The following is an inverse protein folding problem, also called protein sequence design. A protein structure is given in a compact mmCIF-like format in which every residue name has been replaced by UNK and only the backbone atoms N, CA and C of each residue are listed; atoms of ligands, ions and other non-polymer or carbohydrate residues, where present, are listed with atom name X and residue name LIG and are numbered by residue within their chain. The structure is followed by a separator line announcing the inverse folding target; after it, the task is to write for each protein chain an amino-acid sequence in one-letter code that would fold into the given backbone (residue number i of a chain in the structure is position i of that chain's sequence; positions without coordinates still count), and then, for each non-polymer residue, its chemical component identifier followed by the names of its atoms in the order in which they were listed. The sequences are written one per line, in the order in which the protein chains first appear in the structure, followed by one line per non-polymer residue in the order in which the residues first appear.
data_IF_193317738418
#
_entry.id   IF_193317738418
#
_cell.length_a   1.000
_cell.length_b   1.000
_cell.length_c   1.000
_cell.angle_alpha   90.00
_cell.angle_beta   90.00
_cell.angle_gamma   90.00
#
_symmetry.space_group_name_H-M   'P 1'
#
loop_
_entity.id
_entity.type
_entity.pdbx_description
1 polymer ?
#
# COMPACT_ATOMS: atom_id res chain seq x y z
N UNK A 1 -16.30 -10.87 22.54
CA UNK A 1 -16.02 -10.22 20.78
C UNK A 1 -14.64 -10.55 20.01
N UNK A 2 -15.43 -10.92 18.82
CA UNK A 2 -14.10 -11.33 17.46
C UNK A 2 -13.42 -9.62 17.64
N UNK A 3 -11.73 -10.29 17.69
CA UNK A 3 -10.92 -9.15 17.47
C UNK A 3 -11.15 -8.42 15.82
N UNK A 4 -10.66 -7.26 15.84
CA UNK A 4 -10.86 -6.07 14.77
C UNK A 4 -9.63 -6.86 13.87
N UNK A 5 -9.98 -6.82 12.51
CA UNK A 5 -8.91 -7.31 11.67
C UNK A 5 -9.34 -7.06 10.04
N UNK A 6 -8.37 -6.81 9.28
CA UNK A 6 -8.74 -6.57 7.88
C UNK A 6 -9.09 -8.21 7.34
N UNK A 7 -8.60 -9.25 7.60
CA UNK A 7 -9.01 -10.21 7.42
C UNK A 7 -9.42 -11.51 8.49
N UNK A 8 -9.37 -12.27 8.20
CA UNK A 8 -10.00 -13.35 9.03
C UNK A 8 -9.51 -14.73 8.32
N UNK A 9 -8.78 -15.76 8.56
CA UNK A 9 -8.38 -17.37 8.19
C UNK A 9 -9.92 -17.89 7.75
N UNK A 10 -9.71 -18.21 6.98
CA UNK A 10 -11.26 -19.11 6.35
C UNK A 10 -10.76 -20.63 5.30
N UNK A 11 -10.76 -21.38 6.29
CA UNK A 11 -10.16 -22.42 5.11
C UNK A 11 -8.90 -22.17 4.74
N UNK A 12 -8.41 -22.43 3.25
CA UNK A 12 -7.22 -22.66 2.58
C UNK A 12 -7.13 -21.06 2.00
N UNK A 13 -8.02 -19.78 2.54
CA UNK A 13 -7.97 -18.53 2.04
C UNK A 13 -8.07 -17.43 3.57
N UNK A 14 -8.69 -15.99 3.18
CA UNK A 14 -9.10 -15.56 4.08
C UNK A 14 -10.58 -14.81 3.58
N UNK A 15 -11.63 -14.44 4.51
CA UNK A 15 -12.51 -13.77 4.53
C UNK A 15 -12.18 -11.91 4.92
N UNK A 16 -12.49 -11.19 4.07
CA UNK A 16 -12.57 -9.80 4.40
C UNK A 16 -13.86 -9.59 5.25
N UNK A 17 -13.35 -8.55 6.25
CA UNK A 17 -14.15 -8.37 7.40
C UNK A 17 -14.76 -6.67 6.24
N UNK A 18 -15.45 -6.38 7.25
CA UNK A 18 -16.12 -4.97 6.61
C UNK A 18 -15.30 -3.82 6.35
N UNK A 19 -14.21 -3.80 7.72
CA UNK A 19 -12.95 -2.84 7.77
C UNK A 19 -11.92 -2.50 6.35
N UNK A 20 -12.24 -3.59 5.12
CA UNK A 20 -11.55 -3.73 4.23
C UNK A 20 -12.24 -2.70 2.81
N UNK A 21 -13.18 -2.73 3.33
CA UNK A 21 -14.36 -1.95 2.17
C UNK A 21 -13.78 -0.28 2.13
N UNK A 22 -13.49 -0.15 0.38
CA UNK A 22 -12.42 0.91 0.01
C UNK A 22 -13.37 1.63 -0.07
N UNK A 23 -12.79 2.93 -0.82
CA UNK A 23 -13.69 4.34 -1.01
C UNK A 23 -14.53 4.52 -2.27
N UNK A 24 -14.25 3.32 -2.97
CA UNK A 24 -15.00 3.34 -4.36
C UNK A 24 -16.26 2.58 -4.30
N UNK A 25 -16.75 1.60 -3.66
CA UNK A 25 -17.77 1.05 -3.42
C UNK A 25 -17.74 -0.46 -2.06
N UNK A 26 -19.49 -0.22 -1.59
CA UNK A 26 -18.86 -0.82 0.03
C UNK A 26 -18.70 -2.12 -0.03
N UNK A 27 -19.18 -2.65 -1.40
CA UNK A 27 -19.02 -3.84 -1.91
C UNK A 27 -17.51 -4.63 -2.26
N UNK A 28 -16.90 -3.67 -2.68
CA UNK A 28 -15.02 -4.05 -2.71
C UNK A 28 -13.99 -3.21 -1.69
N UNK A 29 -12.98 -4.12 -1.37
CA UNK A 29 -12.10 -4.29 -1.02
C UNK A 29 -11.28 -2.82 -1.23
N UNK A 30 -10.30 -2.03 -0.27
CA UNK A 30 -9.41 -1.28 -0.81
C UNK A 30 -8.34 -1.94 -1.33
N UNK A 31 -7.37 -1.67 -2.02
CA UNK A 31 -6.45 -2.51 -2.89
C UNK A 31 -5.42 -2.24 -2.12
N UNK A 32 -5.35 -1.28 -0.59
CA UNK A 32 -4.34 -1.44 0.06
C UNK A 32 -4.48 -2.56 0.83
N UNK A 33 -5.93 -2.60 1.02
CA UNK A 33 -5.81 -3.87 2.00
C UNK A 33 -5.79 -5.44 1.68
N UNK A 34 -5.46 -5.39 0.08
CA UNK A 34 -5.24 -6.46 -0.54
C UNK A 34 -3.54 -6.68 -0.58
N UNK A 35 -3.05 -5.21 -1.09
CA UNK A 35 -1.89 -5.26 -1.11
C UNK A 35 -1.10 -5.83 0.33
N UNK A 36 -1.56 -5.47 1.37
CA UNK A 36 -1.59 -5.33 2.87
C UNK A 36 -1.30 -7.49 2.89
N UNK A 37 -2.42 -7.85 2.50
CA UNK A 37 -2.58 -10.08 2.51
C UNK A 37 -1.54 -9.75 1.44
N UNK A 38 -1.39 -9.84 0.20
CA UNK A 38 -0.06 -10.02 -0.46
C UNK A 38 1.09 -9.96 0.39
N UNK A 39 1.25 -9.15 0.65
CA UNK A 39 2.80 -8.85 1.54
C UNK A 39 2.72 -10.10 3.11
N UNK A 40 1.76 -9.90 3.61
CA UNK A 40 1.70 -11.07 4.77
C UNK A 40 1.77 -12.51 4.57
N UNK A 41 1.33 -13.00 3.05
CA UNK A 41 1.57 -13.85 2.76
C UNK A 41 3.00 -14.06 1.98
N UNK A 42 3.27 -13.42 1.17
CA UNK A 42 5.21 -13.09 1.06
C UNK A 42 5.73 -13.65 2.04
N UNK A 43 5.77 -13.19 3.26
CA UNK A 43 6.39 -13.26 4.87
C UNK A 43 5.95 -14.80 4.99
N UNK A 44 5.15 -15.44 4.60
CA UNK A 44 5.21 -17.32 4.79
C UNK A 44 6.22 -17.66 3.81
N UNK A 45 6.51 -17.22 2.94
CA UNK A 45 7.65 -18.01 1.34
C UNK A 45 8.90 -18.53 1.88
N UNK A 46 9.04 -19.48 2.50
CA UNK A 46 10.28 -19.86 2.93
C UNK A 46 11.69 -18.91 1.68
N UNK A 47 12.87 -19.05 2.50
CA UNK A 47 13.86 -18.19 1.48
C UNK A 47 15.55 -19.17 2.56
N UNK A 48 16.40 -19.03 1.12
CA UNK A 48 17.30 -20.26 1.36
C UNK A 48 18.36 -18.93 1.93
N UNK A 49 17.69 -17.86 2.25
CA UNK A 49 19.00 -17.25 3.38
C UNK A 49 18.34 -16.14 3.60
N UNK A 50 18.55 -15.16 4.76
CA UNK A 50 18.07 -14.01 4.77
C UNK A 50 17.65 -13.03 3.80
N UNK A 51 16.54 -12.59 3.43
CA UNK A 51 15.96 -11.83 2.71
C UNK A 51 14.77 -11.08 3.10
N UNK A 52 15.22 -10.20 2.19
CA UNK A 52 13.84 -8.63 2.40
C UNK A 52 13.41 -8.68 1.27
N UNK A 53 12.02 -7.85 1.05
CA UNK A 53 11.43 -7.41 -0.34
C UNK A 53 12.15 -5.92 -0.82
N UNK A 54 12.51 -6.03 -1.64
CA UNK A 54 13.20 -4.94 -2.93
C UNK A 54 12.08 -4.44 -3.99
N UNK A 55 11.52 -5.04 -4.13
CA UNK A 55 10.55 -4.67 -5.14
C UNK A 55 9.39 -5.54 -5.03
N UNK A 56 7.90 -4.96 -5.50
CA UNK A 56 6.83 -5.53 -5.45
C UNK A 56 6.25 -4.58 -7.09
N UNK A 57 5.66 -5.48 -7.90
CA UNK A 57 4.50 -4.56 -8.55
C UNK A 57 3.25 -5.21 -8.27
N UNK A 58 2.28 -5.10 -8.75
CA UNK A 58 1.14 -5.37 -8.68
C UNK A 58 0.11 -5.06 -9.64
N UNK A 59 -0.76 -5.98 -10.57
CA UNK A 59 -2.03 -5.89 -11.17
C UNK A 59 -3.30 -5.95 -10.09
N UNK A 60 -3.83 -4.65 -9.85
CA UNK A 60 -5.86 -4.72 -9.22
C UNK A 60 -6.60 -5.16 -10.42
N UNK A 61 -6.30 -5.76 -10.76
CA UNK A 61 -6.94 -6.70 -12.01
C UNK A 61 -8.42 -6.47 -11.93
N UNK A 62 -9.03 -6.66 -10.66
CA UNK A 62 -10.74 -6.51 -10.97
C UNK A 62 -10.70 -6.12 -9.44
N UNK A 63 -12.07 -5.29 -8.69
CA UNK A 63 -12.28 -4.96 -7.68
C UNK A 63 -12.42 -6.35 -6.70
N UNK A 64 -11.86 -6.69 -5.75
CA UNK A 64 -12.24 -7.76 -4.74
C UNK A 64 -13.18 -7.38 -3.96
N UNK A 65 -14.69 -8.11 -3.74
CA UNK A 65 -15.32 -8.85 -3.36
C UNK A 65 -15.19 -8.69 -1.94
N UNK A 66 -16.02 -8.40 -1.11
CA UNK A 66 -16.44 -8.44 0.17
C UNK A 66 -17.39 -9.47 0.18
N UNK A 67 -16.91 -10.79 1.29
CA UNK A 67 -18.57 -11.97 1.57
C UNK A 67 -17.97 -12.73 0.36
N UNK A 68 -17.00 -12.51 -0.26
CA UNK A 68 -16.23 -14.17 -0.66
C UNK A 68 -14.89 -14.23 -0.48
N UNK A 69 -14.58 -15.54 0.34
CA UNK A 69 -12.95 -15.34 0.81
C UNK A 69 -11.60 -15.17 -0.55
N UNK A 70 -10.96 -14.58 -0.43
CA UNK A 70 -10.00 -14.71 -0.92
C UNK A 70 -8.75 -15.67 -0.82
N UNK A 71 -8.59 -16.36 -1.66
CA UNK A 71 -7.04 -17.41 -1.80
C UNK A 71 -5.86 -16.49 -2.47
N UNK A 72 -4.85 -16.74 -1.76
CA UNK A 72 -3.58 -15.93 -1.97
C UNK A 72 -2.44 -17.26 -2.46
N UNK A 73 -2.49 -17.50 -3.81
CA UNK A 73 -1.45 -18.49 -4.81
C UNK A 73 -0.18 -18.20 -4.62
N UNK A 74 0.74 -18.77 -4.16
CA UNK A 74 2.29 -18.49 -4.92
C UNK A 74 2.98 -19.16 -5.77
N UNK A 75 4.00 -18.75 -6.44
CA UNK A 75 4.72 -19.51 -6.76
C UNK A 75 6.13 -19.21 -6.86
N UNK A 76 7.35 -19.91 -6.63
CA UNK A 76 8.83 -19.29 -7.05
C UNK A 76 8.89 -19.49 -8.29
N UNK A 77 9.09 -18.47 -9.20
CA UNK A 77 9.82 -18.00 -10.30
C UNK A 77 11.40 -18.49 -10.46
N UNK A 78 11.69 -18.06 -9.36
CA UNK A 78 13.41 -18.49 -9.18
C UNK A 78 13.74 -18.05 -7.75
N UNK A 79 14.04 -19.33 -7.53
CA UNK A 79 14.84 -19.73 -6.07
C UNK A 79 16.56 -19.37 -6.07
N UNK A 80 17.22 -18.91 -5.40
CA UNK A 80 18.54 -18.56 -5.42
C UNK A 80 19.39 -17.73 -3.64
N UNK A 81 20.01 -18.30 -3.37
CA UNK A 81 20.30 -17.35 -2.28
C UNK A 81 21.07 -15.94 -2.41
N UNK A 82 21.27 -15.70 -3.30
CA UNK A 82 21.36 -13.93 -3.28
C UNK A 82 19.87 -13.09 -3.87
N UNK A 83 18.96 -14.19 -4.37
CA UNK A 83 17.94 -13.55 -5.45
C UNK A 83 16.96 -14.54 -5.24
N UNK A 84 15.63 -14.20 -4.76
CA UNK A 84 14.13 -14.71 -4.61
C UNK A 84 13.24 -14.26 -5.49
N UNK A 85 12.71 -15.05 -6.75
CA UNK A 85 11.46 -14.27 -7.70
C UNK A 85 10.25 -14.86 -7.12
N UNK A 86 9.16 -13.89 -6.53
CA UNK A 86 7.65 -14.94 -6.00
C UNK A 86 6.90 -14.17 -6.89
N UNK A 87 6.14 -14.93 -7.37
CA UNK A 87 4.23 -14.55 -7.76
C UNK A 87 3.08 -14.95 -6.89
N UNK A 88 2.56 -14.03 -6.53
CA UNK A 88 1.78 -13.80 -6.10
C UNK A 88 0.16 -13.87 -6.87
N UNK A 89 -0.86 -14.05 -6.64
CA UNK A 89 -2.10 -14.36 -7.30
C UNK A 89 -2.88 -14.46 -5.88
N UNK A 90 -4.32 -13.36 -6.26
CA UNK A 90 -4.93 -13.39 -5.51
C UNK A 90 -6.56 -13.23 -6.10
N UNK A 91 -7.21 -14.65 -5.93
CA UNK A 91 -8.60 -15.11 -6.38
C UNK A 91 -9.57 -15.43 -5.03
N UNK A 92 -10.57 -14.79 -5.81
CA UNK A 92 -12.46 -15.05 -4.81
C UNK A 92 -13.53 -15.71 -5.96
N UNK A 93 -13.74 -16.60 -6.37
CA UNK A 93 -14.29 -17.75 -6.56
C UNK A 93 -13.83 -18.25 -7.41
N UNK A 94 -12.60 -18.06 -8.14
CA UNK A 94 -11.93 -18.28 -8.93
C UNK A 94 -11.68 -17.34 -10.06
N UNK A 95 -11.89 -16.24 -9.15
CA UNK A 95 -11.87 -14.80 -10.55
C UNK A 95 -10.00 -14.46 -9.99
N UNK A 96 -9.20 -14.47 -10.51
CA UNK A 96 -8.40 -13.23 -10.26
C UNK A 96 -8.91 -11.96 -10.13
N UNK A 97 -8.33 -11.56 -8.70
CA UNK A 97 -8.64 -10.43 -8.80
C UNK A 97 -7.40 -8.83 -8.59
N UNK A 98 -6.60 -10.00 -7.70
CA UNK A 98 -5.05 -9.06 -7.78
C UNK A 98 -3.84 -10.12 -8.50
N UNK A 99 -3.06 -9.77 -9.41
CA UNK A 99 -1.34 -10.20 -9.02
C UNK A 99 -0.04 -9.61 -8.57
N UNK A 100 0.70 -9.83 -7.97
CA UNK A 100 1.71 -9.72 -7.98
C UNK A 100 3.27 -10.40 -8.04
N UNK A 101 4.16 -9.58 -8.14
CA UNK A 101 5.64 -10.30 -8.45
C UNK A 101 6.63 -9.35 -7.16
N UNK A 102 6.83 -10.37 -6.63
CA UNK A 102 7.35 -9.79 -5.92
C UNK A 102 9.51 -10.29 -5.70
N UNK A 103 10.11 -9.13 -5.77
CA UNK A 103 11.45 -9.53 -5.76
C UNK A 103 12.43 -9.67 -4.45
N UNK A 104 12.80 -10.46 -3.88
CA UNK A 104 13.26 -10.37 -2.59
C UNK A 104 15.09 -10.72 -2.45
N UNK A 105 16.08 -9.71 -2.22
CA UNK A 105 17.24 -9.97 -2.66
C UNK A 105 17.48 -10.20 -0.52
N UNK A 106 18.99 -10.69 -0.57
CA UNK A 106 19.40 -11.42 0.33
C UNK A 106 20.16 -10.16 0.90
N UNK A 107 19.97 -10.23 2.28
CA UNK A 107 20.21 -9.57 3.56
C UNK A 107 22.10 -9.24 3.47
N UNK A 108 22.34 -8.08 3.96
CA UNK A 108 23.62 -8.12 4.19
C UNK A 108 24.64 -6.48 4.67
N UNK A 109 25.10 -6.52 5.56
CA UNK A 109 25.64 -5.45 6.23
C UNK A 109 27.17 -5.44 5.28
N UNK A 110 26.39 -3.63 5.62
CA UNK A 110 27.02 -2.70 4.51
C UNK A 110 27.95 -2.13 5.02
N UNK A 111 27.54 -1.74 6.35
CA UNK A 111 28.39 -0.94 7.36
C UNK A 111 30.13 -1.24 7.28
N UNK A 112 30.74 -0.06 7.50
CA UNK A 112 31.93 -0.31 7.07
C UNK A 112 32.86 -0.54 6.11
N UNK A 113 31.69 -0.58 4.68
CA UNK A 113 32.91 -0.95 3.86
C UNK A 113 32.97 0.62 2.48
N UNK A 114 34.13 0.48 2.02
CA UNK A 114 34.75 1.80 1.64
C UNK A 114 33.72 2.41 0.21
N UNK A 115 33.33 3.34 -0.15
CA UNK A 115 32.64 3.80 -1.52
C UNK A 115 31.68 3.50 -1.08
N UNK A 116 30.70 2.89 -0.42
CA UNK A 116 29.10 2.59 -0.41
C UNK A 116 28.95 4.39 0.47
N UNK A 117 27.70 4.59 -0.09
CA UNK A 117 27.23 6.18 0.37
C UNK A 117 26.39 5.90 1.72
N UNK A 118 26.66 6.49 2.83
CA UNK A 118 25.68 6.50 3.70
C UNK A 118 24.47 7.48 3.24
N UNK A 119 23.41 6.73 3.18
CA UNK A 119 21.76 7.53 3.23
C UNK A 119 22.21 8.32 4.38
N UNK A 120 22.13 9.81 4.59
CA UNK A 120 22.01 10.46 5.58
C UNK A 120 20.11 11.06 5.91
N UNK A 121 19.54 11.21 6.95
CA UNK A 121 18.35 11.37 7.13
C UNK A 121 17.73 13.19 6.71
N UNK A 122 18.87 13.70 6.74
CA UNK A 122 18.74 15.12 6.30
C UNK A 122 18.00 15.23 5.27
N UNK A 123 18.26 14.06 3.82
CA UNK A 123 17.56 14.26 2.35
C UNK A 123 15.99 13.76 2.32
N UNK A 124 15.20 13.19 3.99
CA UNK A 124 14.28 12.47 3.95
C UNK A 124 13.20 13.79 3.97
N UNK A 125 12.29 13.48 2.26
CA UNK A 125 10.93 14.31 2.15
C UNK A 125 9.95 14.60 3.13
N UNK A 126 9.79 13.41 3.79
CA UNK A 126 9.11 13.33 5.00
C UNK A 126 9.63 13.98 6.01
N UNK A 127 10.38 15.05 6.49
CA UNK A 127 10.92 15.59 7.51
C UNK A 127 10.43 16.90 7.08
N UNK A 128 10.14 17.28 5.92
CA UNK A 128 9.34 18.46 5.29
C UNK A 128 7.67 18.31 5.77
N UNK A 129 7.34 17.58 6.20
CA UNK A 129 5.66 17.13 6.36
C UNK A 129 5.55 17.63 7.41
N UNK A 130 4.35 18.87 7.95
CA UNK A 130 4.11 18.74 9.09
C UNK A 130 3.64 17.94 10.43
N UNK A 131 4.16 18.09 11.55
CA UNK A 131 4.09 16.73 12.68
C UNK A 131 2.63 16.56 12.35
N UNK A 132 2.56 15.20 12.34
CA UNK A 132 1.61 14.03 12.21
C UNK A 132 0.55 14.91 12.99
N UNK A 133 0.51 15.15 14.47
CA UNK A 133 -0.24 15.76 15.01
C UNK A 133 -1.01 17.06 14.89
N UNK A 134 -0.81 17.93 13.96
CA UNK A 134 -0.86 19.25 13.34
C UNK A 134 -1.79 18.85 12.52
N UNK A 135 -1.62 17.67 11.24
CA UNK A 135 -2.83 17.25 10.40
C UNK A 135 -3.96 17.10 10.83
N UNK A 136 -4.89 17.14 10.12
CA UNK A 136 -6.43 16.79 10.30
C UNK A 136 -6.20 14.93 10.01
N UNK A 137 -7.02 14.61 10.79
CA UNK A 137 -7.46 12.68 10.48
C UNK A 137 -8.25 12.92 9.60
N UNK A 138 -8.63 12.61 8.22
CA UNK A 138 -8.88 12.29 7.06
C UNK A 138 -10.42 11.86 7.44
N UNK A 139 -11.03 11.36 8.09
CA UNK A 139 -11.99 10.10 8.81
C UNK A 139 -13.54 10.73 8.23
N UNK A 140 -13.47 12.12 8.02
CA UNK A 140 -14.56 12.70 7.93
C UNK A 140 -15.56 12.77 6.75
N UNK A 141 -15.43 11.57 5.81
CA UNK A 141 -15.91 11.65 4.57
C UNK A 141 -17.21 10.49 5.04
N UNK A 142 -18.64 11.04 4.76
CA UNK A 142 -19.93 10.09 4.56
C UNK A 142 -19.61 9.09 3.59
N UNK A 143 -18.74 8.71 2.45
CA UNK A 143 -18.77 7.59 1.92
C UNK A 143 -18.09 6.07 2.01
N UNK A 144 -18.35 5.36 2.02
CA UNK A 144 -18.14 4.03 1.62
C UNK A 144 -16.97 3.59 2.28
N UNK A 145 -15.53 4.22 2.62
CA UNK A 145 -14.70 3.95 2.59
C UNK A 145 -14.16 3.71 4.48
N UNK A 146 -14.73 2.37 4.67
CA UNK A 146 -14.48 2.00 6.16
C UNK A 146 -12.95 1.40 6.26
N UNK A 147 -12.40 0.82 5.42
CA UNK A 147 -10.90 1.29 5.29
C UNK A 147 -10.14 2.36 6.30
N UNK A 148 -10.71 3.41 5.63
CA UNK A 148 -9.95 4.75 5.60
C UNK A 148 -10.58 5.21 7.46
N UNK A 149 -11.37 4.53 7.70
CA UNK A 149 -11.78 5.03 8.88
C UNK A 149 -11.69 4.12 10.08
N UNK A 150 -11.38 3.00 9.92
CA UNK A 150 -11.00 1.63 11.03
C UNK A 150 -9.83 0.70 10.90
N UNK A 151 -9.70 0.38 9.65
CA UNK A 151 -8.18 0.31 9.55
C UNK A 151 -7.15 0.63 9.15
N UNK A 152 -7.23 1.52 8.50
CA UNK A 152 -6.14 2.44 8.25
C UNK A 152 -6.22 4.44 8.75
N UNK A 153 -5.60 4.42 10.20
CA UNK A 153 -5.13 6.22 10.30
C UNK A 153 -5.07 7.14 9.24
N UNK A 154 -5.11 8.02 8.63
CA UNK A 154 -3.90 8.77 7.72
C UNK A 154 -4.12 10.45 8.06
N UNK A 155 -3.11 11.01 7.78
CA UNK A 155 -3.43 12.29 8.17
C UNK A 155 -2.47 13.08 6.90
N UNK A 156 -3.30 14.00 5.85
CA UNK A 156 -2.89 14.36 4.88
C UNK A 156 -2.59 15.84 5.06
N UNK A 157 -1.32 16.77 4.19
CA UNK A 157 -1.49 18.02 4.05
C UNK A 157 -2.66 18.49 2.73
N UNK A 158 -2.48 19.82 2.69
CA UNK A 158 -3.69 20.39 1.73
C UNK A 158 -2.70 21.28 1.04
N UNK A 159 -3.34 20.37 -0.09
CA UNK A 159 -2.10 21.71 -1.26
C UNK A 159 -2.04 22.96 -1.92
N UNK A 160 -3.31 23.43 -1.05
CA UNK A 160 -3.13 24.76 -0.89
C UNK A 160 -2.12 25.42 0.34
N UNK A 161 -2.30 24.45 1.32
CA UNK A 161 -2.50 24.91 2.74
C UNK A 161 -0.49 25.01 3.00
N UNK A 162 -0.21 23.85 2.27
CA UNK A 162 1.15 23.27 2.71
C UNK A 162 2.27 23.14 1.33
N UNK A 163 3.71 23.42 1.89
CA UNK A 163 4.81 23.57 0.64
C UNK A 163 4.62 21.76 0.11
N UNK A 164 4.63 21.55 0.95
CA UNK A 164 4.80 19.71 0.51
C UNK A 164 3.68 18.81 0.44
N UNK A 165 3.78 18.14 -0.44
CA UNK A 165 2.33 17.25 -0.82
C UNK A 165 2.58 15.78 -0.27
N UNK A 166 1.50 15.43 1.00
CA UNK A 166 2.13 14.16 1.45
C UNK A 166 0.69 13.44 2.54
N UNK A 167 1.23 12.60 3.21
CA UNK A 167 0.79 12.21 4.07
C UNK A 167 1.19 11.41 4.90
N UNK A 168 0.53 11.19 6.16
CA UNK A 168 1.35 10.03 7.51
C UNK A 168 0.19 9.08 7.09
N UNK A 169 0.08 7.57 6.90
CA UNK A 169 -0.70 6.51 7.60
C UNK A 169 -0.04 5.73 8.68
N UNK A 170 -0.80 5.04 9.06
CA UNK A 170 -0.26 3.41 10.16
C UNK A 170 -1.59 2.69 9.90
N UNK A 171 -1.65 1.57 10.26
CA UNK A 171 -2.42 0.57 10.47
C UNK A 171 -2.73 0.73 12.05
N UNK A 172 -4.08 0.63 11.89
CA UNK A 172 -5.19 0.52 13.23
C UNK A 172 -5.67 -0.76 13.66
N UNK A 173 -5.80 -1.95 12.80
CA UNK A 173 -5.80 -3.20 12.98
C UNK A 173 -4.71 -4.06 12.42
N UNK A 174 -4.87 -5.69 12.80
CA UNK A 174 -4.07 -6.65 12.17
C UNK A 174 -4.17 -7.07 11.01
N UNK A 175 -3.50 -7.41 10.34
CA UNK A 175 -4.00 -7.86 8.66
C UNK A 175 -4.72 -8.98 8.67
N UNK A 176 -4.41 -9.83 9.03
CA UNK A 176 -5.12 -11.36 9.52
C UNK A 176 -5.42 -11.36 11.28
N UNK A 177 -6.33 -11.63 11.58
CA UNK A 177 -6.83 -11.84 13.14
C UNK A 177 -6.23 -12.68 13.62
N UNK A 178 -5.43 -12.57 14.96
CA UNK A 178 -4.36 -13.31 15.67
C UNK A 178 -3.11 -13.25 15.29
N UNK A 179 -2.92 -12.81 14.10
CA UNK A 179 -1.02 -12.42 14.01
C UNK A 179 -0.87 -11.36 13.58
N UNK A 180 0.52 -11.10 14.47
CA UNK A 180 0.89 -9.39 14.55
C UNK A 180 1.39 -9.25 12.85
N UNK A 181 1.16 -7.55 12.64
CA UNK A 181 1.74 -7.13 11.64
C UNK A 181 2.84 -7.03 11.23
N UNK A 182 3.51 -7.62 9.95
CA UNK A 182 4.27 -8.01 9.43
C UNK A 182 5.01 -6.68 9.06
N UNK A 183 6.15 -6.89 8.57
CA UNK A 183 6.91 -5.55 8.18
C UNK A 183 6.59 -5.44 6.24
N UNK A 184 6.77 -6.57 6.15
CA UNK A 184 6.14 -6.45 4.59
C UNK A 184 4.94 -5.99 4.43
N UNK A 185 3.81 -6.29 4.95
CA UNK A 185 2.45 -5.55 4.85
C UNK A 185 2.41 -4.49 5.49
N UNK A 186 3.29 -3.90 6.07
CA UNK A 186 3.32 -2.17 6.62
C UNK A 186 4.33 -1.52 5.11
N UNK A 187 4.75 -2.45 4.50
CA UNK A 187 5.40 -1.76 3.38
C UNK A 187 4.59 -1.90 2.06
N UNK A 188 3.82 -2.70 1.57
CA UNK A 188 2.95 -3.17 0.89
C UNK A 188 1.80 -1.84 0.88
N UNK A 189 0.89 -2.38 2.05
CA UNK A 189 -0.55 -1.73 1.98
C UNK A 189 -0.13 0.25 1.97
N UNK A 190 0.91 0.98 2.13
CA UNK A 190 0.61 2.62 1.53
C UNK A 190 0.76 2.76 0.18
N UNK A 191 1.27 1.81 -0.44
CA UNK A 191 1.40 1.65 -1.60
C UNK A 191 0.30 2.17 -2.65
N UNK A 192 -0.78 1.29 -2.49
CA UNK A 192 -1.78 1.92 -2.81
C UNK A 192 -2.18 3.85 -2.04
N UNK A 193 -2.11 3.98 -1.26
CA UNK A 193 -2.66 5.31 -0.86
C UNK A 193 -1.93 6.24 -1.31
N UNK A 194 -0.67 6.22 -2.00
CA UNK A 194 -0.22 7.28 -2.98
C UNK A 194 -0.93 8.33 -3.52
N UNK A 195 -2.29 7.66 -3.93
CA UNK A 195 -3.01 8.21 -4.91
C UNK A 195 -3.92 9.03 -4.25
N UNK A 196 -3.93 8.77 -2.56
CA UNK A 196 -4.46 10.29 -1.69
C UNK A 196 -3.80 11.16 -1.99
N UNK A 197 -2.73 11.35 -1.89
CA UNK A 197 -1.79 12.74 -1.90
C UNK A 197 -2.07 13.50 -2.95
N UNK A 198 -2.85 13.20 -4.60
CA UNK A 198 -3.48 13.97 -5.27
C UNK A 198 -5.14 14.17 -5.06
N UNK A 199 -5.43 13.42 -4.24
CA UNK A 199 -7.09 13.51 -4.34
C UNK A 199 -7.54 14.87 -3.66
N UNK A 200 -6.67 15.65 -2.94
CA UNK A 200 -7.04 17.11 -2.56
C UNK A 200 -7.35 17.88 -3.32
N UNK A 201 -7.17 17.58 -4.96
CA UNK A 201 -7.43 17.98 -6.15
C UNK A 201 -9.15 18.25 -6.99
N UNK A 202 -9.03 16.89 -6.88
CA UNK A 202 -10.27 16.26 -7.60
C UNK A 202 -11.89 17.59 -6.99
N UNK A 203 -11.99 17.97 -7.98
CA UNK A 203 -14.14 18.35 -7.87
C UNK A 203 -15.00 17.22 -7.86
N UNK A 204 -16.15 17.47 -6.79
CA UNK A 204 -17.12 16.71 -6.94
C UNK A 204 -17.14 16.02 -8.00
N UNK A 205 -17.46 14.73 -8.00
CA UNK A 205 -18.06 13.64 -8.63
C UNK A 205 -16.09 13.05 -9.92
N UNK A 206 -14.94 13.27 -9.57
CA UNK A 206 -14.22 12.42 -9.86
C UNK A 206 -13.41 11.67 -9.43
N UNK A 207 -12.94 10.60 -9.63
CA UNK A 207 -12.29 9.48 -9.22
C UNK A 207 -11.16 8.97 -9.72
N UNK A 208 -10.42 8.29 -8.79
CA UNK A 208 -8.75 8.00 -9.86
C UNK A 208 -8.55 6.94 -8.87
N UNK A 209 -8.43 5.85 -9.81
CA UNK A 209 -8.77 4.54 -9.39
C UNK A 209 -7.49 3.53 -9.61
N UNK A 210 -6.91 3.59 -8.81
CA UNK A 210 -5.12 2.42 -9.60
C UNK A 210 -5.47 1.44 -9.76
N UNK A 211 -4.80 0.97 -10.85
CA UNK A 211 -5.17 -0.01 -11.62
C UNK A 211 -4.11 -0.93 -11.45
N UNK A 212 -2.40 -0.51 -10.64
CA UNK A 212 -1.23 -0.96 -10.44
C UNK A 212 -0.65 -0.28 -9.31
N UNK A 213 0.06 -1.29 -9.05
CA UNK A 213 1.30 -0.33 -8.22
C UNK A 213 3.03 -0.98 -8.70
N UNK A 214 3.40 0.12 -8.14
CA UNK A 214 4.84 -0.31 -8.40
C UNK A 214 6.27 0.47 -7.42
N UNK A 215 6.52 -0.63 -6.76
CA UNK A 215 7.45 0.29 -5.60
C UNK A 215 9.14 -1.02 -5.54
N UNK A 216 9.91 -0.05 -5.03
CA UNK A 216 11.09 -0.67 -4.76
C UNK A 216 11.56 -0.12 -3.07
N UNK A 217 12.14 -1.05 -2.39
CA UNK A 217 11.81 -1.25 -0.99
C UNK A 217 13.32 -1.29 -0.56
N UNK A 218 13.90 -0.38 0.11
CA UNK A 218 15.16 -0.76 0.59
C UNK A 218 15.79 -1.05 1.62
N UNK A 219 14.90 -1.26 2.96
CA UNK A 219 14.69 -1.89 4.01
C UNK A 219 13.47 -2.46 4.45
N UNK A 220 13.15 -2.94 5.29
CA UNK A 220 11.99 -2.78 5.96
C UNK A 220 11.60 -2.04 6.64
N UNK A 221 10.18 -1.63 7.12
CA UNK A 221 9.80 -0.37 7.74
C UNK A 221 9.72 -0.32 8.82
N UNK A 222 10.44 0.41 10.03
CA UNK A 222 10.20 0.42 11.22
C UNK A 222 9.55 1.62 12.12
N UNK A 223 9.10 1.50 13.03
CA UNK A 223 8.00 2.04 13.61
C UNK A 223 6.62 2.06 13.13
N UNK A 224 5.56 2.32 13.56
CA UNK A 224 4.02 2.54 12.91
C UNK A 224 3.80 2.79 11.18
N UNK A 225 4.23 4.45 11.97
CA UNK A 225 3.82 5.69 10.72
C UNK A 225 5.01 5.28 9.30
N UNK A 226 4.18 5.87 8.78
CA UNK A 226 4.44 5.37 6.78
C UNK A 226 4.31 7.04 6.38
N UNK A 227 5.18 7.79 5.98
CA UNK A 227 5.16 9.50 5.52
C UNK A 227 5.44 8.77 3.75
N UNK A 228 4.14 9.22 3.25
CA UNK A 228 4.12 8.87 1.53
C UNK A 228 4.48 10.82 1.48
N UNK A 229 5.34 11.35 0.41
CA UNK A 229 6.13 12.86 -0.20
C UNK A 229 5.91 12.38 -1.54
N UNK A 230 5.35 12.91 -2.51
CA UNK A 230 4.81 12.90 -3.66
C UNK A 230 4.08 13.57 -4.65
N UNK A 231 3.73 13.41 -5.66
CA UNK A 231 2.90 14.18 -6.90
C UNK A 231 1.97 13.22 -7.73
N UNK A 232 1.12 13.48 -8.09
CA UNK A 232 -0.07 12.85 -8.59
C UNK A 232 -0.33 14.08 -9.67
N UNK A 233 -0.10 13.54 -11.13
CA UNK A 233 0.05 13.90 -12.66
C UNK A 233 -0.78 13.49 -13.64
N UNK A 234 -1.68 14.16 -14.16
CA UNK A 234 -2.99 13.62 -14.97
C UNK A 234 -2.55 14.26 -16.32
N UNK A 235 -2.94 13.26 -17.73
CA UNK A 235 -2.73 13.48 -18.60
C UNK A 235 -4.56 13.86 -19.00
N UNK A 236 -4.03 15.04 -19.42
CA UNK A 236 -5.59 15.71 -19.77
C UNK A 236 -6.15 15.60 -21.11
N UNK A 237 -5.50 14.68 -21.42
CA UNK A 237 -5.94 14.49 -23.77
C UNK A 237 -6.06 13.37 -23.46
N UNK A 238 -5.77 12.03 -22.24
CA UNK A 238 -5.88 10.48 -22.58
C UNK A 238 -6.04 9.80 -21.30
N UNK A 239 -6.71 10.63 -20.38
CA UNK A 239 -8.22 10.71 -19.45
C UNK A 239 -7.39 9.51 -18.15
N UNK A 240 -5.74 9.72 -17.98
CA UNK A 240 -5.41 8.86 -16.73
C UNK A 240 -4.15 9.49 -16.46
N UNK A 241 -4.14 8.92 -14.70
CA UNK A 241 -3.43 9.76 -13.93
C UNK A 241 -1.94 8.90 -13.25
N UNK A 242 -0.92 9.15 -12.78
CA UNK A 242 0.16 8.67 -12.13
C UNK A 242 0.73 9.45 -11.15
N UNK A 243 0.73 8.49 -9.46
CA UNK A 243 0.90 9.04 -8.66
C UNK A 243 2.26 8.83 -8.12
N UNK A 244 3.33 9.01 -7.56
CA UNK A 244 4.82 8.72 -7.22
C UNK A 244 5.28 9.04 -5.81
N UNK A 245 5.41 8.49 -4.93
CA UNK A 245 5.97 9.08 -3.72
C UNK A 245 7.25 8.58 -3.39
N UNK A 246 7.84 9.36 -2.37
CA UNK A 246 8.88 8.53 -1.94
C UNK A 246 8.44 7.97 -0.51
N UNK A 247 8.53 7.06 0.50
CA UNK A 247 8.23 6.07 1.30
C UNK A 247 9.17 6.34 2.77
N UNK A 248 8.36 7.24 3.53
CA UNK A 248 9.84 7.25 4.74
C UNK A 248 9.03 6.50 6.14
N UNK A 249 9.90 6.30 6.86
CA UNK A 249 9.51 5.87 8.39
C UNK A 249 10.05 6.78 9.65
N UNK A 250 10.08 6.01 11.16
CA UNK A 250 10.81 6.92 11.58
C UNK A 250 12.28 6.86 11.77
N UNK A 251 13.05 5.92 11.03
CA UNK A 251 14.18 5.99 10.31
C UNK A 251 15.07 7.01 8.92
N UNK A 252 13.38 7.32 8.50
CA UNK A 252 13.43 7.67 7.19
C UNK A 252 13.28 7.05 5.95
N UNK A 253 13.74 7.26 4.82
CA UNK A 253 13.90 6.91 3.69
C UNK A 253 13.89 5.73 3.89
N UNK A 254 13.06 5.17 3.21
CA UNK A 254 12.67 3.34 3.04
C UNK A 254 12.01 2.69 1.76
N UNK A 255 12.05 3.54 0.86
CA UNK A 255 11.60 3.41 -0.17
C UNK A 255 10.55 4.25 -1.42
N UNK A 256 10.41 3.72 -2.45
CA UNK A 256 9.51 4.48 -3.59
C UNK A 256 8.23 3.80 -3.84
N UNK A 257 7.42 4.47 -3.96
CA UNK A 257 6.22 3.82 -5.24
C UNK A 257 5.38 4.79 -5.96
N UNK A 258 4.83 4.10 -7.01
CA UNK A 258 4.16 4.96 -7.66
C UNK A 258 2.66 4.11 -8.32
N UNK A 259 1.76 4.20 -8.75
CA UNK A 259 0.88 3.90 -9.13
C UNK A 259 0.11 4.26 -10.89
N UNK A 260 -0.50 3.57 -11.31
CA UNK A 260 -1.24 4.41 -12.68
C UNK A 260 -2.50 4.24 -12.15
N UNK A 261 -3.33 5.22 -13.02
CA UNK A 261 -4.84 5.51 -12.36
C UNK A 261 -5.84 5.77 -13.97
N UNK A 262 -6.88 4.88 -13.09
CA UNK A 262 -8.08 5.25 -14.12
C UNK A 262 -8.69 6.43 -13.78
N UNK A 263 -8.77 7.62 -14.44
CA UNK A 263 -9.79 8.67 -13.89
C UNK A 263 -10.82 8.96 -14.43
N UNK A 264 -11.80 8.39 -13.93
CA UNK A 264 -13.51 8.86 -14.05
C UNK A 264 -14.16 9.84 -14.02
N UNK A 265 -15.07 10.36 -14.61
CA UNK A 265 -15.80 11.49 -13.91
C UNK A 265 -17.29 11.23 -14.39
N UNK A 266 -18.20 11.44 -12.91
CA UNK A 266 -19.46 11.10 -13.03
C UNK A 266 -20.06 12.23 -13.72
N UNK A 267 -20.91 11.70 -14.69
CA UNK A 267 -22.15 11.98 -15.82
C UNK A 267 -22.79 12.69 -14.59
N UNK A 268 -23.08 14.47 -15.01
CA UNK A 268 -24.38 14.45 -13.91
C UNK A 268 -25.56 14.14 -13.92
N UNK A 269 -25.50 13.09 -15.18
CA UNK A 269 -27.21 12.72 -15.49
C UNK A 269 -27.00 11.29 -14.64
N UNK A 270 -26.08 10.52 -13.93
CA UNK A 270 -26.18 9.45 -13.45
C UNK A 270 -26.54 9.27 -11.64
#
# INVERSE_FOLDING_TARGET
MTEAALYRPDGDGYSATEITAGGWSAQAQSGGAVLALLGHVLDDVATLTPMSLTRLTADLVRPAPIGVPLRVHHSIVREGKKIQVVELTATSDGIEVARARALRVRNADLRGIDGIPVSTTDDDPAARLPPRDSLPNMIDSDGPAEFLRSGVEFRRTHPTRHEVNGLWCRLLVPVVAGEPVRATSRATLPMDLVNLIGVGSFGRGVTAINADVSAHVLRPPVGEWIGLVGDTRFGHQVGHGVSAATMSDDDGVFGLTSTSQVVDVASPDR
#
